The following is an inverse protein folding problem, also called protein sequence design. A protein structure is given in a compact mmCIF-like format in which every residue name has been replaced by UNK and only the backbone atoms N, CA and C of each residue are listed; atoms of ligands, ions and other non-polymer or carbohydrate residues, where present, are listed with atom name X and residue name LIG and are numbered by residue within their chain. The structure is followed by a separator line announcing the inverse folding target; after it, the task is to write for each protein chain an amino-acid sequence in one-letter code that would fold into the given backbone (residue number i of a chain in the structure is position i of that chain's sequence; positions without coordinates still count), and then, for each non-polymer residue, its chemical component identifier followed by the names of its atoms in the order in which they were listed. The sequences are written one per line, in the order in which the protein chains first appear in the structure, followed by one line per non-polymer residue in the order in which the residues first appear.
data_IF_920916776796
#
_entry.id   IF_920916776796
#
_cell.length_a   1.000
_cell.length_b   1.000
_cell.length_c   1.000
_cell.angle_alpha   90.00
_cell.angle_beta   90.00
_cell.angle_gamma   90.00
#
_symmetry.space_group_name_H-M   'P 1'
#
loop_
_entity.id
_entity.type
_entity.pdbx_description
1 polymer ?
#
# COMPACT_ATOMS: atom_id res chain seq x y z
N UNK A 1 6.08 8.85 8.96
CA UNK A 1 5.62 7.10 7.94
C UNK A 1 6.09 7.60 6.65
N UNK A 2 5.51 9.10 6.19
CA UNK A 2 5.49 9.92 4.93
C UNK A 2 7.13 8.87 4.50
N UNK A 3 7.97 10.01 4.87
CA UNK A 3 9.43 10.13 4.63
C UNK A 3 10.05 8.63 4.90
N UNK A 4 9.69 7.19 5.60
CA UNK A 4 9.83 6.49 5.28
C UNK A 4 9.45 5.82 4.04
N UNK A 5 7.94 6.04 3.62
CA UNK A 5 7.29 5.51 2.20
C UNK A 5 7.85 6.10 1.54
N UNK A 6 8.12 7.86 1.41
CA UNK A 6 9.46 7.90 0.54
C UNK A 6 10.68 7.36 0.02
N UNK A 7 11.54 7.25 1.27
CA UNK A 7 12.72 6.42 1.67
C UNK A 7 12.50 5.08 0.49
N UNK A 8 11.14 4.28 0.81
CA UNK A 8 11.00 2.80 0.47
C UNK A 8 11.29 3.07 -1.43
N UNK A 9 10.86 4.60 -2.07
CA UNK A 9 10.03 4.28 -3.13
C UNK A 9 11.61 5.08 -4.02
N UNK A 10 12.31 6.11 -3.41
CA UNK A 10 13.86 5.83 -3.55
C UNK A 10 14.71 5.21 -3.69
N UNK A 11 14.43 4.11 -2.52
CA UNK A 11 14.79 2.78 -3.11
C UNK A 11 14.76 2.01 -4.38
N UNK A 12 13.72 1.69 -4.87
CA UNK A 12 12.79 1.31 -6.07
C UNK A 12 13.18 1.67 -7.05
N UNK A 13 13.79 2.88 -7.05
CA UNK A 13 13.99 4.31 -8.13
C UNK A 13 15.39 3.83 -8.53
N UNK A 14 16.06 3.99 -7.69
CA UNK A 14 17.64 3.61 -7.73
C UNK A 14 18.02 2.11 -7.94
N UNK A 15 17.24 1.22 -7.29
CA UNK A 15 17.84 -0.19 -7.39
C UNK A 15 16.86 -0.46 -9.56
N UNK A 16 16.17 0.09 -9.59
CA UNK A 16 15.38 0.06 -11.16
C UNK A 16 16.36 0.59 -12.03
N UNK A 17 17.22 1.66 -11.71
CA UNK A 17 18.09 2.84 -12.80
C UNK A 17 19.34 1.76 -12.59
N UNK A 18 19.72 0.71 -11.15
CA UNK A 18 21.35 0.48 -11.13
C UNK A 18 20.85 -0.73 -12.42
N UNK A 19 19.74 -1.33 -12.59
CA UNK A 19 19.30 -2.68 -13.66
C UNK A 19 18.85 -2.28 -15.05
N UNK A 20 19.18 -0.67 -15.36
CA UNK A 20 18.65 -0.19 -17.13
C UNK A 20 16.99 0.01 -17.26
N UNK A 21 16.78 0.02 -15.86
CA UNK A 21 15.29 -0.01 -15.86
C UNK A 21 14.07 -0.92 -15.72
N UNK A 22 14.98 -2.29 -15.89
CA UNK A 22 14.54 -3.54 -16.37
C UNK A 22 13.33 -4.18 -15.06
N UNK A 23 14.06 -3.85 -13.58
CA UNK A 23 13.30 -4.19 -12.79
C UNK A 23 11.24 -3.82 -12.92
N UNK A 24 11.36 -2.85 -12.86
CA UNK A 24 9.81 -2.41 -13.00
C UNK A 24 9.60 -1.13 -13.92
N UNK A 25 8.19 -1.61 -14.69
CA UNK A 25 7.90 -0.57 -15.49
C UNK A 25 7.76 1.27 -14.81
N UNK A 26 7.85 2.12 -15.98
CA UNK A 26 7.99 3.50 -15.60
C UNK A 26 6.76 3.83 -15.23
N UNK A 27 5.98 3.24 -15.83
CA UNK A 27 4.30 3.63 -15.23
C UNK A 27 3.77 2.83 -13.98
N UNK A 28 4.22 1.98 -13.55
CA UNK A 28 3.87 0.97 -12.84
C UNK A 28 4.71 1.90 -11.36
N UNK A 29 6.08 2.16 -11.28
CA UNK A 29 6.79 2.86 -10.47
C UNK A 29 6.18 4.66 -10.31
N UNK A 30 5.40 5.10 -11.77
CA UNK A 30 5.27 6.44 -11.06
C UNK A 30 3.83 6.07 -10.51
N UNK A 31 2.70 5.01 -10.66
CA UNK A 31 1.50 4.77 -9.92
C UNK A 31 1.33 4.59 -8.49
N UNK A 32 2.18 3.55 -8.39
CA UNK A 32 2.98 3.74 -6.63
C UNK A 32 3.37 5.07 -5.89
N UNK A 33 3.89 6.08 -6.78
CA UNK A 33 4.12 7.49 -6.63
C UNK A 33 2.77 8.48 -6.11
N UNK A 34 2.11 8.31 -7.42
CA UNK A 34 1.11 9.42 -7.23
C UNK A 34 -0.31 8.34 -6.64
N UNK A 35 -0.37 7.32 -6.32
CA UNK A 35 -1.70 6.48 -5.78
C UNK A 35 -1.12 6.13 -4.53
N UNK A 36 0.05 5.95 -4.04
CA UNK A 36 0.38 5.67 -2.68
C UNK A 36 0.92 7.02 -1.86
N UNK A 37 2.23 7.64 -2.58
CA UNK A 37 3.27 8.46 -2.08
C UNK A 37 2.79 9.46 -1.42
N UNK A 38 1.74 10.10 -2.59
CA UNK A 38 1.32 11.38 -2.60
C UNK A 38 -0.03 11.32 -1.79
N UNK A 39 -1.02 10.29 -1.93
CA UNK A 39 -2.22 10.18 -1.71
C UNK A 39 -1.75 9.84 0.37
N UNK A 40 -1.14 9.19 0.92
CA UNK A 40 -0.58 8.86 2.12
C UNK A 40 -1.31 10.02 3.22
N UNK A 41 -0.96 11.04 3.05
CA UNK A 41 -1.19 12.31 3.76
C UNK A 41 -2.76 12.51 3.93
N UNK A 42 -3.49 12.23 2.91
CA UNK A 42 -4.59 12.31 2.73
C UNK A 42 -6.03 10.79 3.96
N UNK A 43 -4.87 10.04 3.51
CA UNK A 43 -5.64 8.29 4.30
C UNK A 43 -5.57 8.75 5.79
N UNK A 44 -4.13 9.14 6.07
CA UNK A 44 -3.74 9.30 7.71
C UNK A 44 -5.02 10.84 8.10
N UNK A 45 -5.10 11.78 6.83
CA UNK A 45 -5.76 12.49 7.76
C UNK A 45 -7.24 12.48 7.77
N UNK A 46 -7.93 10.65 7.23
CA UNK A 46 -8.78 10.19 7.43
C UNK A 46 -9.15 9.46 9.07
N UNK A 47 -7.81 8.90 9.28
CA UNK A 47 -7.68 8.13 10.82
C UNK A 47 -7.51 9.67 12.04
N UNK A 48 -7.27 10.81 11.75
CA UNK A 48 -7.24 11.96 12.75
C UNK A 48 -8.44 12.01 12.50
N UNK A 49 -9.41 12.59 11.03
CA UNK A 49 -10.92 12.66 11.31
C UNK A 49 -11.34 11.67 12.18
N UNK A 50 -11.57 10.48 12.41
CA UNK A 50 -11.90 9.41 12.72
C UNK A 50 -12.14 9.39 14.56
N UNK A 51 -10.42 9.73 14.73
CA UNK A 51 -10.11 9.51 16.29
C UNK A 51 -10.75 10.77 16.74
N UNK A 52 -10.99 12.44 16.21
CA UNK A 52 -11.15 13.41 16.59
C UNK A 52 -13.23 13.12 17.00
N UNK A 53 -13.64 12.78 16.05
CA UNK A 53 -14.74 12.17 16.14
C UNK A 53 -15.51 11.50 17.48
N UNK A 54 -14.73 10.39 17.61
CA UNK A 54 -14.74 9.34 18.88
C UNK A 54 -13.84 10.33 20.15
N UNK A 55 -13.29 11.64 20.29
CA UNK A 55 -12.88 12.16 21.42
C UNK A 55 -13.96 13.33 21.49
N UNK A 56 -14.51 13.33 20.86
CA UNK A 56 -16.45 13.78 21.16
C UNK A 56 -17.42 13.46 21.31
N UNK A 57 -17.15 12.08 21.59
CA UNK A 57 -18.30 10.93 21.93
C UNK A 57 -17.91 10.48 23.24
N UNK A 58 -19.08 10.94 24.14
CA UNK A 58 -19.40 10.37 25.45
C UNK A 58 -19.87 8.80 25.00
N UNK A 59 -19.35 7.90 25.25
CA UNK A 59 -19.78 6.30 24.79
C UNK A 59 -20.27 5.48 25.97
N UNK A 60 -20.38 6.56 27.03
CA UNK A 60 -21.42 5.98 28.34
C UNK A 60 -22.90 5.98 27.84
N UNK A 61 -23.02 7.23 26.80
CA UNK A 61 -24.24 7.46 26.39
C UNK A 61 -24.70 6.67 25.22
N UNK A 62 -23.84 6.37 24.48
CA UNK A 62 -23.82 5.54 23.22
C UNK A 62 -24.58 4.66 23.18
N UNK A 63 -25.92 4.76 22.50
CA UNK A 63 -26.96 3.72 22.62
C UNK A 63 -27.46 3.39 21.30
N UNK A 64 -27.07 3.86 20.13
CA UNK A 64 -27.04 3.59 18.50
C UNK A 64 -25.85 3.91 17.92
N UNK A 65 -25.99 2.94 17.03
CA UNK A 65 -24.83 3.48 15.79
C UNK A 65 -25.68 4.29 14.58
N UNK A 66 -26.60 5.12 15.12
CA UNK A 66 -27.02 5.63 14.10
C UNK A 66 -26.21 7.30 14.79
N UNK A 67 -25.88 7.45 16.07
CA UNK A 67 -25.19 8.33 16.64
C UNK A 67 -24.40 9.35 15.60
N UNK A 68 -24.05 10.40 15.12
CA UNK A 68 -23.94 11.06 13.70
C UNK A 68 -22.02 10.99 13.96
N UNK A 69 -21.49 11.29 15.94
CA UNK A 69 -20.41 11.19 16.08
C UNK A 69 -19.79 9.47 15.68
N UNK A 70 -20.69 8.89 16.49
CA UNK A 70 -20.04 6.90 16.23
C UNK A 70 -19.84 6.62 14.81
N UNK A 71 -20.87 7.18 14.00
CA UNK A 71 -21.14 7.00 12.52
C UNK A 71 -19.49 7.35 12.08
N UNK A 72 -19.52 8.85 11.75
CA UNK A 72 -18.84 9.27 10.99
C UNK A 72 -17.21 9.39 11.57
N UNK A 73 -17.11 8.94 12.89
CA UNK A 73 -16.01 7.74 13.35
C UNK A 73 -15.47 6.90 13.05
N UNK A 74 -16.72 5.44 13.01
CA UNK A 74 -16.16 4.38 12.38
C UNK A 74 -16.31 4.44 10.86
N UNK A 75 -16.91 5.70 10.09
CA UNK A 75 -16.54 5.50 8.39
C UNK A 75 -15.05 6.45 8.08
N UNK A 76 -14.60 7.55 9.33
CA UNK A 76 -13.40 7.92 8.78
C UNK A 76 -12.17 6.89 9.44
N UNK A 77 -12.27 6.37 9.69
CA UNK A 77 -11.47 5.05 10.74
C UNK A 77 -11.23 4.20 9.61
N UNK A 78 -12.42 3.48 9.54
CA UNK A 78 -12.31 1.85 8.12
C UNK A 78 -11.96 2.98 6.99
N UNK A 79 -12.08 4.01 6.40
CA UNK A 79 -11.50 4.38 4.93
C UNK A 79 -10.01 4.73 5.50
N UNK A 80 -9.46 5.23 6.26
CA UNK A 80 -8.45 5.48 6.57
C UNK A 80 -7.43 4.20 6.57
N UNK A 81 -8.01 3.22 7.11
CA UNK A 81 -7.12 2.00 7.80
C UNK A 81 -6.97 0.80 6.67
N UNK A 82 -8.57 0.99 5.33
CA UNK A 82 -8.13 0.30 4.49
C UNK A 82 -7.07 0.78 3.99
N UNK A 83 -7.38 2.53 3.33
CA UNK A 83 -6.83 3.13 2.26
C UNK A 83 -4.86 2.41 2.88
N UNK A 84 -4.66 2.85 3.76
CA UNK A 84 -3.49 2.78 4.35
C UNK A 84 -2.94 1.10 3.87
N UNK A 85 -3.59 0.11 4.40
CA UNK A 85 -3.58 -1.33 4.18
C UNK A 85 -2.93 -1.39 2.69
N UNK A 86 -4.27 -0.74 1.87
CA UNK A 86 -3.76 -0.90 0.38
C UNK A 86 -2.45 -0.54 -0.53
N UNK A 87 -2.35 1.25 0.33
CA UNK A 87 -0.76 1.38 0.10
C UNK A 87 0.54 0.27 0.57
N UNK A 88 0.47 0.10 1.75
CA UNK A 88 1.28 -0.53 2.23
C UNK A 88 1.59 -2.27 1.01
N UNK A 89 0.64 -2.65 0.87
CA UNK A 89 0.47 -3.98 0.09
C UNK A 89 1.08 -3.73 -1.60
N UNK A 90 0.59 -2.67 -2.08
CA UNK A 90 1.48 -1.77 -3.40
C UNK A 90 2.42 -1.88 -3.33
N UNK A 91 3.24 -1.31 -1.78
CA UNK A 91 4.56 -1.36 -2.05
C UNK A 91 5.54 -2.50 -1.62
N UNK A 92 4.35 -3.64 -0.85
CA UNK A 92 5.71 -4.88 -1.08
C UNK A 92 5.33 -5.59 -1.87
N UNK A 93 4.07 -5.87 -3.16
CA UNK A 93 4.11 -6.56 -4.12
C UNK A 93 5.21 -5.51 -4.73
N UNK A 94 5.34 -4.37 -5.01
CA UNK A 94 5.76 -3.56 -5.87
C UNK A 94 7.93 -4.27 -5.42
N UNK A 95 7.98 -4.63 -4.11
CA UNK A 95 9.40 -4.84 -3.88
C UNK A 95 9.43 -6.03 -4.08
N UNK A 96 8.52 -7.17 -4.22
CA UNK A 96 8.71 -8.42 -4.30
C UNK A 96 8.72 -8.63 -5.62
N UNK A 97 8.09 -8.15 -6.65
CA UNK A 97 7.88 -7.94 -7.68
C UNK A 97 9.52 -7.38 -8.58
N UNK A 98 9.91 -6.47 -8.22
CA UNK A 98 11.36 -6.10 -8.37
C UNK A 98 12.66 -6.95 -8.28
N UNK A 99 12.24 -7.36 -6.70
CA UNK A 99 13.04 -8.70 -6.20
C UNK A 99 13.32 -10.05 -7.25
N UNK A 100 11.89 -10.69 -7.36
CA UNK A 100 12.28 -11.58 -8.48
C UNK A 100 12.65 -11.11 -9.90
N UNK A 101 12.39 -10.36 -10.49
CA UNK A 101 13.12 -10.20 -11.76
C UNK A 101 14.36 -9.84 -11.72
N UNK A 102 15.27 -9.29 -10.30
CA UNK A 102 16.22 -9.17 -10.19
C UNK A 102 16.47 -10.47 -10.22
N UNK A 103 16.73 -11.40 -9.01
CA UNK A 103 16.52 -12.71 -9.06
C UNK A 103 16.94 -13.67 -10.38
N UNK A 104 15.91 -13.31 -11.65
CA UNK A 104 16.01 -13.66 -13.18
C UNK A 104 17.20 -13.00 -13.56
N UNK A 105 17.25 -11.91 -13.78
CA UNK A 105 18.31 -11.04 -13.93
C UNK A 105 19.70 -11.39 -13.38
N UNK A 106 20.00 -11.36 -12.51
CA UNK A 106 21.24 -12.11 -11.80
C UNK A 106 21.36 -13.46 -12.13
N UNK A 107 20.35 -14.30 -13.03
CA UNK A 107 20.61 -15.95 -13.17
C UNK A 107 20.22 -16.55 -12.01
N UNK A 108 19.74 -16.00 -10.66
CA UNK A 108 19.57 -16.73 -9.35
C UNK A 108 18.54 -17.93 -9.48
N UNK A 109 17.31 -17.45 -10.27
CA UNK A 109 16.16 -17.74 -10.57
C UNK A 109 16.40 -18.58 -12.33
N UNK A 110 15.64 -19.20 -12.80
CA UNK A 110 15.34 -19.60 -13.92
C UNK A 110 14.09 -18.92 -14.64
N UNK A 111 13.84 -18.71 -16.10
CA UNK A 111 12.75 -18.43 -16.38
C UNK A 111 11.11 -19.43 -16.33
N UNK A 112 11.51 -20.30 -15.98
CA UNK A 112 10.41 -21.27 -15.48
C UNK A 112 10.13 -20.82 -14.50
N UNK A 113 11.23 -21.06 -13.19
CA UNK A 113 10.77 -20.39 -11.73
C UNK A 113 10.38 -18.69 -11.73
N UNK A 114 10.47 -18.50 -12.77
CA UNK A 114 10.09 -17.04 -12.29
C UNK A 114 8.74 -16.57 -13.43
N UNK A 115 8.30 -17.60 -14.09
CA UNK A 115 7.03 -17.21 -14.70
C UNK A 115 5.83 -18.26 -13.57
N UNK A 116 6.13 -19.38 -12.67
CA UNK A 116 5.55 -20.01 -11.86
C UNK A 116 5.54 -19.00 -10.87
N UNK A 117 5.91 -18.12 -10.16
CA UNK A 117 5.93 -17.52 -9.17
C UNK A 117 5.10 -16.19 -9.42
N UNK A 118 4.67 -15.83 -10.86
CA UNK A 118 3.33 -14.74 -11.06
C UNK A 118 2.00 -15.80 -11.00
N UNK A 119 2.65 -16.76 -11.54
CA UNK A 119 1.20 -18.03 -11.29
C UNK A 119 0.48 -17.87 -10.14
N UNK A 120 1.04 -18.07 -8.51
CA UNK A 120 0.89 -18.42 -7.60
C UNK A 120 0.53 -17.12 -7.14
N UNK A 121 0.74 -16.03 -7.17
CA UNK A 121 0.22 -14.45 -7.22
C UNK A 121 -1.06 -14.32 -7.62
N UNK A 122 -1.22 -14.20 -8.80
CA UNK A 122 -2.86 -14.74 -9.84
C UNK A 122 -3.80 -15.56 -8.77
N UNK A 123 -2.67 -16.29 -8.36
CA UNK A 123 -4.28 -17.50 -7.61
C UNK A 123 -4.56 -16.88 -5.88
N UNK A 124 -3.51 -16.22 -5.45
CA UNK A 124 -3.40 -15.22 -4.04
C UNK A 124 -4.34 -13.89 -4.04
N UNK A 125 -4.16 -13.61 -5.25
CA UNK A 125 -4.91 -12.14 -5.29
C UNK A 125 -6.13 -12.61 -6.05
N UNK A 126 -6.66 -13.17 -6.17
CA UNK A 126 -8.13 -13.48 -6.78
C UNK A 126 -9.33 -14.04 -5.38
N UNK A 127 -8.52 -14.74 -4.55
CA UNK A 127 -8.96 -16.07 -3.36
C UNK A 127 -8.86 -14.64 -2.14
N UNK A 128 -8.93 -13.29 -2.05
CA UNK A 128 -9.19 -11.97 -0.99
C UNK A 128 -10.11 -11.17 -2.19
#
# INVERSE_FOLDING_TARGET
MKSEIESIYNIYDKLNKNFDNKLIDASELRDLKENVIDCLEMDFEYLKKGLAEFEKLNFEELTSSKDSLYTLGVVNLSMGLVNIIGDLQDLEETLNNMNRKFMLLSNEITEEEYNKSLEIITKTNKSN
#
